data_IF_202241787772
#
_entry.id   IF_202241787772
#
_cell.length_a   1.000
_cell.length_b   1.000
_cell.length_c   1.000
_cell.angle_alpha   90.00
_cell.angle_beta   90.00
_cell.angle_gamma   90.00
#
_symmetry.space_group_name_H-M   'P 1'
#
loop_
_entity.id
_entity.type
_entity.pdbx_description
1 polymer ?
#
# COMPACT_ATOMS: atom_id res chain seq x y z
N UNK A 1 -58.81 34.83 7.48
CA UNK A 1 -57.30 35.10 8.10
C UNK A 1 -56.59 33.98 8.12
N UNK A 2 -55.83 33.72 6.66
CA UNK A 2 -55.53 32.27 6.88
C UNK A 2 -53.91 32.51 7.05
N UNK A 3 -53.15 31.79 8.28
CA UNK A 3 -51.71 31.91 8.63
C UNK A 3 -51.19 30.55 7.45
N UNK A 4 -50.48 30.97 6.88
CA UNK A 4 -49.65 29.95 6.28
C UNK A 4 -48.20 30.14 6.74
N UNK A 5 -48.21 28.95 7.18
CA UNK A 5 -46.38 28.68 7.84
C UNK A 5 -45.76 28.39 7.01
N UNK A 6 -44.80 28.98 6.30
CA UNK A 6 -43.60 28.60 5.26
C UNK A 6 -42.44 27.88 6.06
N UNK A 7 -42.49 26.59 5.85
CA UNK A 7 -41.18 25.69 6.71
C UNK A 7 -39.57 26.04 5.65
N UNK A 8 -39.06 26.95 6.26
CA UNK A 8 -37.81 27.03 5.52
C UNK A 8 -37.23 25.57 5.88
N UNK A 9 -37.65 24.81 4.87
CA UNK A 9 -36.06 23.70 4.87
C UNK A 9 -34.81 24.13 4.77
N UNK A 10 -33.94 24.19 5.70
CA UNK A 10 -32.84 24.50 5.56
C UNK A 10 -31.72 23.42 5.16
N UNK A 11 -31.30 23.32 3.56
CA UNK A 11 -30.63 22.16 2.84
C UNK A 11 -28.99 22.14 3.79
N UNK A 12 -29.15 21.68 4.97
CA UNK A 12 -27.00 21.44 4.94
C UNK A 12 -26.53 21.25 3.83
N UNK A 13 -26.07 21.75 3.32
CA UNK A 13 -25.11 20.99 2.15
C UNK A 13 -23.81 20.50 2.95
N UNK A 14 -23.79 19.36 3.09
CA UNK A 14 -22.72 18.68 3.28
C UNK A 14 -21.38 19.05 2.76
N UNK A 15 -20.64 19.83 2.51
CA UNK A 15 -19.28 19.91 1.99
C UNK A 15 -18.45 19.48 2.25
N UNK A 16 -18.14 18.37 1.81
CA UNK A 16 -17.47 17.33 2.21
C UNK A 16 -15.79 17.84 1.86
N UNK A 17 -15.28 17.80 3.04
CA UNK A 17 -13.74 18.86 3.45
C UNK A 17 -13.40 17.96 2.99
N UNK A 18 -12.51 18.21 1.99
CA UNK A 18 -11.15 17.31 1.27
C UNK A 18 -10.00 17.00 2.71
N UNK A 19 -9.64 15.72 2.91
CA UNK A 19 -8.92 15.26 3.80
C UNK A 19 -7.58 14.91 3.38
N UNK A 20 -6.82 15.17 4.07
CA UNK A 20 -5.22 14.70 3.64
C UNK A 20 -4.90 13.71 4.17
N UNK A 21 -4.60 12.56 3.32
CA UNK A 21 -4.22 11.01 3.39
C UNK A 21 -3.12 10.79 3.12
N UNK A 22 -2.32 10.25 4.39
CA UNK A 22 -0.50 9.83 3.82
C UNK A 22 -0.38 8.31 3.83
N UNK A 23 -0.11 7.81 3.23
CA UNK A 23 0.31 6.38 2.30
C UNK A 23 1.61 6.45 2.29
N UNK A 24 2.14 5.09 2.31
CA UNK A 24 3.12 4.35 2.37
C UNK A 24 3.02 2.97 1.72
N UNK A 25 4.16 2.45 0.91
CA UNK A 25 4.59 1.02 0.63
C UNK A 25 5.72 0.93 0.84
N UNK A 26 5.94 0.00 1.79
CA UNK A 26 7.33 -0.69 1.85
C UNK A 26 7.33 -1.97 1.86
N UNK A 27 7.97 -2.84 1.20
CA UNK A 27 8.86 -4.21 1.67
C UNK A 27 10.10 -3.72 2.37
N UNK A 28 9.78 -4.93 3.67
CA UNK A 28 10.12 -4.69 4.64
C UNK A 28 11.63 -5.39 4.47
N UNK A 29 11.67 -6.31 3.72
CA UNK A 29 12.50 -7.52 3.58
C UNK A 29 12.50 -8.59 4.54
N UNK A 30 11.86 -9.76 4.24
CA UNK A 30 12.05 -10.90 4.74
C UNK A 30 12.92 -11.16 5.19
N UNK A 31 13.64 -12.02 6.77
CA UNK A 31 14.52 -11.92 8.01
C UNK A 31 14.69 -13.44 6.97
N UNK A 32 16.19 -13.13 6.45
CA UNK A 32 17.17 -14.41 5.80
C UNK A 32 18.57 -14.43 6.64
N UNK A 33 19.18 -15.41 7.26
CA UNK A 33 20.39 -15.33 7.35
C UNK A 33 21.38 -14.95 6.57
N UNK A 34 21.42 -15.14 5.37
CA UNK A 34 21.98 -14.96 4.38
C UNK A 34 22.28 -13.44 3.62
N UNK A 35 21.21 -12.54 4.31
CA UNK A 35 21.29 -10.81 4.40
C UNK A 35 22.41 -10.45 5.18
N UNK A 36 23.41 -11.50 6.36
CA UNK A 36 24.73 -11.20 7.07
C UNK A 36 24.24 -9.88 7.65
N UNK A 37 25.10 -8.81 7.99
CA UNK A 37 24.91 -7.46 8.53
C UNK A 37 23.31 -7.14 8.86
N UNK A 38 22.83 -7.17 7.38
CA UNK A 38 21.51 -6.89 6.73
C UNK A 38 20.24 -7.34 7.49
N UNK A 39 20.68 -9.00 8.42
CA UNK A 39 19.66 -9.31 8.56
C UNK A 39 18.69 -8.98 9.97
N UNK A 40 17.42 -8.92 10.03
CA UNK A 40 16.13 -8.28 10.47
C UNK A 40 16.43 -7.90 12.05
N UNK A 41 17.13 -8.12 12.72
CA UNK A 41 17.76 -7.56 14.27
C UNK A 41 18.09 -6.34 13.91
N UNK A 42 19.12 -6.17 13.06
CA UNK A 42 20.07 -5.14 12.62
C UNK A 42 19.13 -3.74 12.29
N UNK A 43 18.15 -4.01 11.74
CA UNK A 43 17.45 -3.12 10.90
C UNK A 43 15.96 -2.97 11.47
N UNK A 44 15.04 -3.70 11.99
CA UNK A 44 13.96 -3.33 12.76
C UNK A 44 13.41 -2.74 13.59
N UNK A 45 14.70 -1.98 13.82
CA UNK A 45 14.18 -0.30 15.04
C UNK A 45 14.51 0.67 14.31
N UNK A 46 15.51 1.10 13.30
CA UNK A 46 15.43 1.44 12.36
C UNK A 46 14.41 2.20 11.64
N UNK A 47 13.77 0.82 11.06
CA UNK A 47 12.35 0.83 9.85
C UNK A 47 11.27 1.19 10.86
N UNK A 48 10.92 0.45 11.80
CA UNK A 48 10.29 1.06 12.73
C UNK A 48 9.97 2.78 13.34
N UNK A 49 11.24 2.84 13.45
CA UNK A 49 11.47 4.89 13.54
C UNK A 49 11.57 5.37 12.51
N UNK A 50 11.50 4.69 11.27
CA UNK A 50 11.29 5.78 9.52
C UNK A 50 9.46 5.60 9.91
N UNK A 51 8.91 4.97 10.07
CA UNK A 51 7.25 4.93 9.83
C UNK A 51 6.80 5.70 10.98
N UNK A 52 7.47 5.38 12.31
CA UNK A 52 6.90 6.33 13.32
C UNK A 52 7.41 8.19 13.33
N UNK A 53 8.29 8.52 12.48
CA UNK A 53 8.53 9.48 12.40
C UNK A 53 7.49 10.64 11.09
N UNK A 54 7.39 9.36 9.96
CA UNK A 54 6.24 9.76 8.61
C UNK A 54 4.92 9.98 9.43
N UNK A 55 4.37 8.95 10.29
CA UNK A 55 3.12 9.03 10.77
C UNK A 55 1.76 8.80 9.05
N UNK A 56 2.50 7.51 8.14
CA UNK A 56 1.64 7.63 7.61
C UNK A 56 0.09 6.96 7.90
N UNK A 57 -0.85 7.52 7.40
CA UNK A 57 -2.16 6.61 7.92
C UNK A 57 -2.61 5.32 7.62
N UNK A 58 -1.88 4.85 5.95
CA UNK A 58 -1.83 3.86 6.00
C UNK A 58 -0.73 3.36 5.29
N UNK A 59 0.04 2.18 5.87
CA UNK A 59 1.21 1.39 5.27
C UNK A 59 0.83 -0.15 4.86
N UNK A 60 1.44 0.19 3.70
CA UNK A 60 1.18 -1.35 3.22
C UNK A 60 2.55 -2.07 3.32
N UNK A 61 2.51 -3.05 3.57
CA UNK A 61 3.82 -3.97 4.00
C UNK A 61 4.12 -5.25 3.01
N UNK A 62 5.50 -5.49 2.51
CA UNK A 62 5.58 -6.72 2.00
C UNK A 62 6.54 -7.13 2.62
N UNK A 63 6.59 -8.52 2.12
CA UNK A 63 7.94 -9.84 2.31
C UNK A 63 8.11 -9.86 4.19
N UNK A 64 6.61 -9.27 4.96
CA UNK A 64 6.77 -9.52 6.15
C UNK A 64 6.52 -10.66 6.86
N UNK A 65 7.66 -11.57 7.66
CA UNK A 65 7.29 -12.78 7.79
C UNK A 65 6.63 -12.71 9.35
N UNK A 66 6.11 -13.90 9.77
CA UNK A 66 5.08 -13.62 11.48
C UNK A 66 5.77 -12.91 12.47
N UNK A 67 7.03 -13.54 12.73
CA UNK A 67 7.31 -12.47 13.81
C UNK A 67 7.67 -11.19 13.51
N UNK A 68 8.21 -10.93 12.12
CA UNK A 68 8.43 -9.57 11.89
C UNK A 68 6.93 -8.78 12.35
N UNK A 69 5.53 -9.35 11.51
CA UNK A 69 4.64 -8.75 11.64
C UNK A 69 4.76 -8.33 13.33
N UNK A 70 4.93 -9.72 14.29
CA UNK A 70 4.87 -9.39 15.72
C UNK A 70 5.64 -8.25 16.01
N UNK A 71 6.87 -8.00 15.63
CA UNK A 71 7.35 -7.12 16.03
C UNK A 71 6.54 -5.98 15.72
N UNK A 72 6.19 -5.65 14.30
CA UNK A 72 5.63 -4.26 13.77
C UNK A 72 4.52 -3.51 14.97
N UNK A 73 3.51 -5.02 15.18
CA UNK A 73 2.31 -4.69 15.97
C UNK A 73 3.09 -4.01 17.62
N UNK A 74 4.04 -5.02 17.99
CA UNK A 74 4.65 -4.31 19.29
C UNK A 74 5.15 -2.81 19.28
N UNK A 75 6.13 -2.38 18.27
CA UNK A 75 6.54 -0.80 18.07
C UNK A 75 5.33 -0.04 17.62
N UNK A 76 4.44 -0.43 17.17
CA UNK A 76 3.88 0.62 16.05
C UNK A 76 2.64 0.69 17.07
N UNK A 77 2.42 0.71 18.00
CA UNK A 77 1.12 0.78 19.03
C UNK A 77 0.18 2.01 18.87
N UNK A 78 -0.14 2.30 17.54
CA UNK A 78 -1.14 3.42 17.53
C UNK A 78 -1.80 2.79 15.90
N UNK A 79 -1.04 1.94 15.36
CA UNK A 79 -1.82 1.15 14.08
C UNK A 79 -2.18 -0.28 14.61
N UNK A 80 -2.90 -0.73 14.26
CA UNK A 80 -3.21 -2.19 13.72
C UNK A 80 -3.48 -2.64 12.08
N UNK A 81 -3.34 -3.81 11.91
CA UNK A 81 -3.14 -4.73 10.48
C UNK A 81 -4.11 -5.04 10.05
N UNK A 82 -4.31 -5.73 8.86
CA UNK A 82 -5.09 -6.63 7.83
C UNK A 82 -4.35 -7.21 7.11
N UNK A 83 -4.57 -8.40 6.84
CA UNK A 83 -3.90 -9.71 6.12
C UNK A 83 -3.78 -10.50 6.39
N UNK A 84 -3.21 -11.60 5.93
CA UNK A 84 -2.60 -12.89 5.96
C UNK A 84 -1.77 -13.22 5.26
N UNK A 85 -1.41 -14.38 6.03
CA UNK A 85 0.18 -15.56 5.33
C UNK A 85 0.10 -15.90 3.99
N UNK A 86 0.57 -15.94 2.97
CA UNK A 86 0.20 -16.19 2.00
C UNK A 86 -0.01 -17.58 1.65
N UNK A 87 0.82 -18.47 2.68
CA UNK A 87 0.53 -20.09 1.91
C UNK A 87 -0.41 -20.68 2.64
N UNK A 88 -1.28 -20.01 4.00
CA UNK A 88 -2.43 -21.06 4.64
C UNK A 88 -3.48 -20.27 4.49
N UNK A 89 -3.75 -18.89 4.22
CA UNK A 89 -4.13 -17.79 4.74
C UNK A 89 -4.55 -17.72 6.21
N UNK A 90 -3.60 -18.01 7.05
CA UNK A 90 -3.38 -17.44 8.11
C UNK A 90 -2.19 -17.01 9.01
N UNK A 91 -0.89 -17.51 8.86
CA UNK A 91 -0.01 -17.32 9.64
C UNK A 91 1.01 -17.37 8.78
N UNK A 92 1.02 -18.59 8.10
CA UNK A 92 2.70 -18.79 7.34
C UNK A 92 3.15 -18.18 5.88
N UNK A 93 4.06 -18.27 5.86
CA UNK A 93 4.57 -17.53 4.77
C UNK A 93 4.58 -15.84 4.81
N UNK A 94 4.99 -15.31 3.30
CA UNK A 94 5.05 -13.89 3.84
C UNK A 94 3.79 -12.90 4.14
N UNK A 95 3.28 -11.97 4.62
CA UNK A 95 2.29 -11.27 4.62
C UNK A 95 2.46 -9.88 3.40
N UNK A 96 1.26 -9.74 3.05
CA UNK A 96 0.91 -8.22 2.33
C UNK A 96 -0.02 -7.59 2.96
N UNK A 97 0.77 -7.36 4.27
CA UNK A 97 -0.34 -6.71 4.86
C UNK A 97 -0.80 -4.96 4.81
N UNK A 98 -1.95 -4.79 5.84
CA UNK A 98 -2.11 -3.24 5.32
C UNK A 98 -2.13 -3.09 7.03
N UNK A 99 -0.98 -1.82 7.24
CA UNK A 99 -0.79 -1.07 8.79
C UNK A 99 -1.79 0.29 8.50
N UNK A 100 -2.56 0.61 9.37
CA UNK A 100 -3.71 1.73 9.80
C UNK A 100 -3.71 2.20 11.11
N UNK A 101 -3.46 3.58 11.10
CA UNK A 101 -3.66 4.17 12.07
C UNK A 101 -4.70 4.09 12.66
N UNK A 102 -5.39 3.63 14.14
CA UNK A 102 -6.46 3.62 14.54
C UNK A 102 -6.90 4.44 15.23
N UNK A 103 -6.23 5.26 15.46
CA UNK A 103 -6.34 6.67 15.98
C UNK A 103 -7.43 7.33 15.45
N UNK A 104 -7.35 7.18 13.84
CA UNK A 104 -7.37 8.01 12.86
C UNK A 104 -8.69 7.50 12.14
N UNK A 105 -8.86 6.25 11.69
CA UNK A 105 -9.02 5.14 11.05
C UNK A 105 -10.25 4.08 11.75
N UNK A 106 -11.16 3.60 10.92
CA UNK A 106 -12.45 2.48 11.75
C UNK A 106 -12.13 1.51 10.86
N UNK A 107 -11.12 0.22 10.68
CA UNK A 107 -11.58 -0.53 9.24
C UNK A 107 -13.24 -0.85 9.61
N UNK A 108 -13.70 -1.24 8.15
CA UNK A 108 -15.26 -1.61 8.01
C UNK A 108 -15.52 -2.46 7.41
N UNK A 109 -14.18 -3.43 6.58
CA UNK A 109 -14.09 -4.67 5.72
C UNK A 109 -12.48 -4.59 5.47
N UNK A 110 -12.41 -5.91 5.19
CA UNK A 110 -11.74 -6.49 4.82
C UNK A 110 -11.43 -7.89 4.40
N UNK A 111 -10.38 -8.38 2.97
CA UNK A 111 -10.29 -9.33 2.52
C UNK A 111 -9.08 -9.54 1.89
N UNK A 112 -8.24 -10.86 2.06
CA UNK A 112 -6.96 -11.21 1.32
C UNK A 112 -7.54 -12.26 -0.01
N UNK A 113 -6.79 -11.66 -1.05
CA UNK A 113 -7.32 -12.75 -2.20
C UNK A 113 -6.14 -13.45 -3.20
N UNK A 114 -6.01 -14.47 -3.66
CA UNK A 114 -4.62 -14.65 -4.05
C UNK A 114 -4.45 -14.78 -5.47
N UNK A 115 -3.83 -14.47 -5.92
CA UNK A 115 -3.55 -13.74 -7.56
C UNK A 115 -3.36 -15.28 -8.32
N UNK A 116 -4.33 -16.04 -8.40
CA UNK A 116 -4.46 -17.00 -9.09
C UNK A 116 -5.61 -17.00 -9.47
N UNK A 117 -6.10 -18.48 -10.67
CA UNK A 117 -6.64 -18.54 -11.27
C UNK A 117 -8.43 -19.80 -10.21
N UNK A 118 -7.76 -19.55 -8.77
CA UNK A 118 -8.34 -20.23 -7.52
C UNK A 118 -8.48 -18.87 -6.12
N UNK A 119 -8.82 -17.48 -6.52
CA UNK A 119 -8.64 -16.48 -5.25
C UNK A 119 -8.80 -16.75 -3.96
N UNK A 120 -9.76 -17.70 -3.79
CA UNK A 120 -10.36 -17.55 -2.44
C UNK A 120 -9.84 -18.72 -1.55
N UNK A 121 -8.96 -19.41 -2.49
CA UNK A 121 -7.67 -20.61 -1.42
C UNK A 121 -6.17 -19.99 -1.75
N UNK A 122 -5.47 -20.62 -0.88
CA UNK A 122 -4.17 -19.97 -1.01
C UNK A 122 -3.90 -21.15 -2.21
N UNK A 123 -3.33 -20.62 -3.11
CA UNK A 123 -2.45 -21.21 -4.83
C UNK A 123 -1.70 -20.12 -5.09
N UNK A 124 -1.18 -21.04 -6.27
CA UNK A 124 -0.06 -19.88 -6.79
C UNK A 124 -1.03 -20.45 -8.35
N UNK A 125 -0.99 -18.96 -8.71
CA UNK A 125 -1.02 -18.61 -10.32
C UNK A 125 -0.48 -18.44 -11.31
N UNK A 126 -1.19 -19.15 -12.46
CA UNK A 126 -0.22 -18.90 -13.89
C UNK A 126 1.42 -19.60 -13.20
N UNK A 127 2.27 -18.93 -14.38
CA UNK A 127 3.31 -19.06 -14.13
C UNK A 127 4.28 -18.20 -12.90
N UNK A 128 3.57 -17.84 -11.96
CA UNK A 128 4.39 -17.50 -10.80
C UNK A 128 5.27 -18.75 -10.14
N UNK A 129 6.26 -18.14 -9.34
CA UNK A 129 7.47 -19.09 -8.33
C UNK A 129 6.34 -19.15 -7.47
N UNK A 130 5.70 -18.01 -7.03
CA UNK A 130 5.38 -18.60 -5.43
C UNK A 130 4.17 -17.98 -5.40
N UNK A 131 3.32 -18.12 -4.36
CA UNK A 131 1.81 -17.96 -3.64
C UNK A 131 2.12 -16.39 -4.08
N UNK A 132 1.04 -16.15 -4.54
CA UNK A 132 1.07 -13.89 -4.28
C UNK A 132 -0.51 -13.55 -4.18
N UNK A 133 -0.39 -12.73 -3.35
CA UNK A 133 -1.61 -12.26 -2.43
C UNK A 133 -2.20 -11.03 -2.50
N UNK A 134 -3.52 -10.34 -2.68
CA UNK A 134 -3.97 -8.81 -2.86
C UNK A 134 -5.10 -8.86 -1.59
N UNK A 135 -4.25 -8.01 -0.23
CA UNK A 135 -5.10 -7.47 0.75
C UNK A 135 -5.50 -6.26 0.26
N UNK A 136 -7.12 -6.03 0.97
CA UNK A 136 -7.40 -4.92 0.96
C UNK A 136 -8.59 -4.76 2.15
N UNK A 137 -9.27 -3.31 1.80
CA UNK A 137 -9.48 -2.88 3.04
C UNK A 137 -10.54 -1.75 2.69
N UNK A 138 -11.34 -1.41 3.71
CA UNK A 138 -12.66 -0.27 4.02
C UNK A 138 -12.47 0.35 4.78
N UNK A 139 -11.60 1.51 4.88
CA UNK A 139 -11.89 2.39 6.16
C UNK A 139 -12.42 3.61 5.88
N UNK A 140 -12.85 3.90 7.75
CA UNK A 140 -13.51 5.03 7.54
C UNK A 140 -12.86 6.22 8.58
N UNK A 141 -12.53 7.44 8.04
CA UNK A 141 -12.09 8.61 9.10
C UNK A 141 -13.10 8.60 10.40
N UNK A 142 -12.50 8.46 11.46
CA UNK A 142 -13.48 9.07 12.58
C UNK A 142 -13.51 10.10 12.77
N UNK A 143 -13.05 11.20 12.05
CA UNK A 143 -13.42 12.30 12.87
C UNK A 143 -14.24 13.05 11.03
N UNK A 144 -14.16 12.43 10.19
CA UNK A 144 -14.56 12.97 8.67
C UNK A 144 -15.50 11.85 8.17
N UNK A 145 -15.64 11.02 8.64
CA UNK A 145 -16.39 10.07 8.06
C UNK A 145 -16.11 9.89 6.92
N UNK A 146 -15.27 9.63 5.82
CA UNK A 146 -15.07 9.94 4.83
C UNK A 146 -13.93 8.28 4.29
N UNK A 147 -14.79 7.89 3.90
CA UNK A 147 -14.00 6.16 3.17
C UNK A 147 -12.85 6.36 2.72
N UNK A 148 -12.14 5.26 2.47
CA UNK A 148 -10.86 5.09 1.41
C UNK A 148 -10.92 3.77 1.37
N UNK A 149 -11.00 3.43 0.29
CA UNK A 149 -10.33 1.98 0.40
C UNK A 149 -8.81 1.46 -0.11
N UNK A 150 -8.08 0.92 0.56
CA UNK A 150 -6.31 0.62 0.43
C UNK A 150 -6.11 -0.78 0.26
N UNK A 151 -5.09 -1.16 -0.73
CA UNK A 151 -5.33 -2.16 -1.13
C UNK A 151 -3.44 -2.35 -1.50
N UNK A 152 -3.24 -3.52 -1.13
CA UNK A 152 -1.70 -4.41 -0.89
C UNK A 152 -1.12 -5.32 -1.62
N UNK A 153 -0.11 -5.19 -2.70
CA UNK A 153 0.44 -6.42 -2.98
C UNK A 153 1.61 -6.71 -3.44
N UNK A 154 2.32 -7.64 -3.34
CA UNK A 154 3.22 -8.49 -3.70
C UNK A 154 3.42 -8.97 -5.04
N UNK A 155 4.03 -8.62 -6.30
CA UNK A 155 3.92 -9.43 -7.59
C UNK A 155 4.45 -10.22 -6.88
N UNK A 156 4.41 -11.64 -8.46
CA UNK A 156 5.60 -12.55 -8.50
C UNK A 156 6.73 -11.70 -9.60
N UNK A 157 7.96 -12.33 -9.04
CA UNK A 157 8.98 -11.77 -9.74
C UNK A 157 9.85 -12.36 -10.66
N UNK A 158 9.27 -13.74 -11.23
CA UNK A 158 9.30 -14.32 -12.04
C UNK A 158 8.40 -14.33 -13.55
N UNK A 159 7.37 -14.64 -12.66
CA UNK A 159 6.02 -15.31 -13.75
C UNK A 159 5.73 -13.82 -14.49
N UNK A 160 5.63 -13.49 -15.95
CA UNK A 160 5.17 -12.69 -16.53
C UNK A 160 3.68 -12.54 -16.83
N UNK A 161 2.98 -13.55 -17.30
CA UNK A 161 1.66 -13.80 -17.03
C UNK A 161 0.93 -13.81 -15.82
N UNK A 162 1.48 -14.87 -14.57
CA UNK A 162 0.94 -14.14 -13.65
C UNK A 162 1.05 -12.35 -13.12
N UNK A 163 1.92 -11.80 -13.44
CA UNK A 163 1.92 -10.09 -13.60
C UNK A 163 0.83 -9.56 -13.76
N UNK A 164 1.13 -9.99 -15.18
CA UNK A 164 -0.06 -9.58 -16.25
C UNK A 164 -1.72 -9.19 -16.02
N UNK A 165 -1.91 -10.72 -14.98
CA UNK A 165 -3.25 -11.09 -15.01
C UNK A 165 -3.65 -10.77 -13.31
N UNK A 166 -2.35 -10.44 -12.82
CA UNK A 166 -2.59 -9.87 -11.01
C UNK A 166 -3.04 -8.12 -11.25
N UNK A 167 -2.60 -7.49 -12.54
CA UNK A 167 -3.29 -6.51 -12.55
C UNK A 167 -4.80 -6.07 -12.67
N UNK A 168 -5.10 -7.15 -13.98
CA UNK A 168 -6.70 -7.52 -13.95
C UNK A 168 -7.52 -8.11 -13.42
N UNK A 169 -7.00 -8.75 -12.45
CA UNK A 169 -7.50 -9.20 -10.97
C UNK A 169 -7.79 -7.73 -9.99
N UNK A 170 -6.78 -7.18 -9.98
CA UNK A 170 -7.14 -6.32 -8.71
C UNK A 170 -7.56 -5.00 -8.96
N UNK A 171 -7.24 -4.72 -10.68
CA UNK A 171 -8.45 -3.84 -11.17
C UNK A 171 -9.59 -4.47 -10.90
N UNK A 172 -10.22 -5.30 -11.36
CA UNK A 172 -11.31 -6.23 -11.80
C UNK A 172 -12.01 -5.95 -9.68
N UNK A 173 -11.23 -6.33 -9.19
CA UNK A 173 -11.39 -6.65 -7.55
C UNK A 173 -12.24 -5.19 -6.90
N UNK A 174 -11.01 -4.14 -7.73
CA UNK A 174 -11.36 -3.10 -7.13
C UNK A 174 -12.88 -2.51 -7.85
N UNK A 175 -13.08 -2.75 -8.97
CA UNK A 175 -14.56 -2.41 -9.56
C UNK A 175 -15.52 -2.84 -8.93
N UNK A 176 -15.13 -4.26 -8.56
CA UNK A 176 -16.20 -5.51 -8.00
C UNK A 176 -17.03 -4.36 -6.57
N UNK A 177 -15.98 -3.95 -5.42
CA UNK A 177 -16.21 -3.68 -4.25
C UNK A 177 -16.12 -2.41 -4.23
N UNK A 178 -15.85 -1.45 -5.02
CA UNK A 178 -15.56 0.39 -4.93
C UNK A 178 -16.88 0.48 -5.93
N UNK A 179 -18.14 -0.04 -5.65
CA UNK A 179 -19.62 0.33 -6.04
C UNK A 179 -20.02 1.83 -5.92
N UNK A 180 -19.30 2.61 -5.30
CA UNK A 180 -19.77 3.56 -3.98
C UNK A 180 -18.56 4.94 -4.72
N UNK A 181 -17.83 4.31 -5.80
CA UNK A 181 -17.13 4.95 -6.68
C UNK A 181 -15.69 5.94 -5.62
N UNK A 182 -15.74 5.43 -4.53
CA UNK A 182 -14.65 6.18 -3.54
C UNK A 182 -13.29 5.96 -4.03
N UNK A 183 -12.71 7.14 -2.76
CA UNK A 183 -11.10 7.19 -3.27
C UNK A 183 -10.63 6.00 -2.93
N UNK A 184 -9.43 5.52 -2.86
CA UNK A 184 -8.57 4.18 -3.30
C UNK A 184 -7.00 4.43 -3.40
N UNK A 185 -6.30 3.56 -2.88
CA UNK A 185 -5.03 4.00 -3.40
C UNK A 185 -4.72 2.17 -3.09
N UNK A 186 -3.53 1.46 -4.29
CA UNK A 186 -3.41 0.73 -4.73
C UNK A 186 -1.73 0.53 -4.35
N UNK A 187 -0.93 0.27 -3.09
CA UNK A 187 0.80 0.39 -2.76
C UNK A 187 0.93 -1.41 -2.96
N UNK A 188 2.41 -1.64 -3.38
CA UNK A 188 2.47 -2.51 -3.43
C UNK A 188 4.38 -2.52 -4.38
N UNK A 189 5.20 -3.80 -4.05
CA UNK A 189 6.21 -4.27 -4.68
C UNK A 189 5.13 -4.87 -6.04
N UNK A 190 5.56 -4.10 -7.03
CA UNK A 190 5.20 -5.32 -8.26
C UNK A 190 5.98 -5.81 -8.73
N UNK A 191 7.77 -5.85 -8.70
CA UNK A 191 8.87 -6.70 -9.41
C UNK A 191 8.94 -6.49 -10.14
N UNK A 192 8.69 -4.66 -11.32
CA UNK A 192 8.46 -4.52 -12.97
C UNK A 192 8.93 -3.35 -12.56
N UNK A 193 9.94 -2.82 -13.61
CA UNK A 193 9.97 -1.43 -14.01
C UNK A 193 8.71 -0.53 -14.95
N UNK A 194 8.46 0.71 -14.87
CA UNK A 194 7.69 1.30 -15.58
C UNK A 194 7.87 0.84 -16.98
N UNK A 195 8.74 0.44 -18.13
CA UNK A 195 8.43 0.38 -19.07
C UNK A 195 7.59 -0.84 -19.52
N UNK A 196 7.95 -1.67 -18.47
CA UNK A 196 7.11 -3.64 -18.93
C UNK A 196 5.37 -2.98 -18.99
N UNK A 197 4.80 -3.79 -19.91
CA UNK A 197 3.63 -4.06 -20.38
C UNK A 197 2.61 -4.09 -19.11
N UNK A 198 2.36 -4.90 -18.16
CA UNK A 198 1.72 -5.08 -16.92
C UNK A 198 2.08 -3.34 -16.06
N UNK A 199 3.04 -2.67 -16.00
CA UNK A 199 3.16 -1.64 -15.31
C UNK A 199 2.36 -0.62 -16.53
N UNK A 200 2.54 -0.61 -17.46
CA UNK A 200 1.72 0.47 -18.44
C UNK A 200 -0.13 -0.04 -18.85
N UNK A 201 -0.17 -1.29 -18.56
CA UNK A 201 -1.16 -1.80 -18.40
C UNK A 201 -2.18 -1.06 -17.49
N UNK A 202 -1.33 -0.81 -15.81
CA UNK A 202 -1.92 -0.84 -14.69
C UNK A 202 -1.76 0.94 -14.64
N UNK A 203 -0.87 1.43 -15.43
CA UNK A 203 -0.92 2.87 -16.05
C UNK A 203 -2.04 3.50 -16.87
N UNK A 204 -2.58 2.52 -17.39
CA UNK A 204 -3.79 2.85 -18.56
C UNK A 204 -5.09 2.98 -17.55
N UNK A 205 -5.01 2.41 -16.23
CA UNK A 205 -6.30 2.13 -15.94
C UNK A 205 -6.28 3.03 -14.79
N UNK A 206 -5.39 3.54 -13.96
CA UNK A 206 -4.63 4.55 -12.78
C UNK A 206 -3.57 4.87 -12.93
N UNK A 207 -3.90 5.90 -11.98
CA UNK A 207 -2.48 7.45 -11.97
C UNK A 207 -1.35 6.79 -11.27
N UNK A 208 -0.44 6.67 -11.54
CA UNK A 208 1.33 6.24 -10.97
C UNK A 208 1.31 7.72 -10.22
N UNK A 209 1.46 7.47 -9.00
CA UNK A 209 1.19 9.07 -8.21
C UNK A 209 3.06 9.62 -8.01
N UNK A 210 3.84 8.64 -8.51
CA UNK A 210 4.89 9.59 -9.24
C UNK A 210 4.45 10.41 -10.42
N UNK A 211 3.97 9.93 -11.09
CA UNK A 211 3.33 10.81 -12.70
C UNK A 211 2.85 12.00 -12.50
N UNK A 212 2.02 11.86 -11.37
CA UNK A 212 0.92 12.94 -11.39
C UNK A 212 1.22 13.78 -9.75
N UNK A 213 2.14 13.43 -9.27
CA UNK A 213 2.45 14.67 -8.10
C UNK A 213 2.47 15.68 -8.26
N UNK A 214 2.50 16.73 -7.42
CA UNK A 214 2.84 17.94 -7.22
C UNK A 214 3.97 18.33 -7.26
N UNK A 215 4.97 17.57 -6.00
CA UNK A 215 6.00 17.55 -5.85
C UNK A 215 6.83 16.15 -5.85
N UNK A 216 7.55 15.90 -5.92
CA UNK A 216 8.43 14.80 -6.40
C UNK A 216 9.73 15.41 -5.64
N UNK A 217 10.23 14.20 -4.83
CA UNK A 217 11.17 14.15 -3.93
C UNK A 217 12.20 12.73 -3.44
N UNK A 218 13.28 12.56 -3.73
CA UNK A 218 13.93 11.35 -3.32
C UNK A 218 14.55 10.45 -4.33
N UNK A 219 15.10 9.53 -4.50
CA UNK A 219 16.14 8.93 -5.61
C UNK A 219 15.22 8.50 -6.82
N UNK A 220 15.47 8.09 -8.15
CA UNK A 220 14.34 7.96 -8.96
C UNK A 220 13.61 6.15 -8.68
N UNK A 221 14.98 5.39 -8.02
CA UNK A 221 14.59 4.03 -7.89
C UNK A 221 13.94 3.54 -5.97
N UNK A 222 13.56 2.51 -6.44
CA UNK A 222 13.12 1.94 -5.21
C UNK A 222 14.13 0.61 -4.68
N UNK A 223 14.40 0.11 -5.35
CA UNK A 223 15.29 -0.92 -4.94
C UNK A 223 17.16 -0.98 -4.56
N UNK A 224 17.41 -0.96 -3.46
CA UNK A 224 18.89 -0.67 -3.35
C UNK A 224 19.70 -1.92 -3.52
N UNK A 225 18.84 -3.07 -2.71
CA UNK A 225 19.92 -4.52 -2.50
C UNK A 225 21.25 -4.22 -1.44
N UNK A 226 20.41 -3.66 -0.41
CA UNK A 226 21.60 -2.71 0.82
C UNK A 226 22.83 -2.64 0.12
N UNK A 227 22.69 -1.65 -1.29
CA UNK A 227 24.09 -1.32 -1.67
C UNK A 227 24.09 0.20 -1.77
N UNK A 228 24.38 0.69 -0.72
CA UNK A 228 24.60 1.86 0.12
C UNK A 228 25.09 2.62 -0.81
N UNK A 229 26.43 2.88 -1.38
CA UNK A 229 27.05 3.35 -2.04
C UNK A 229 27.09 3.59 -3.81
N UNK A 230 26.07 2.80 -4.14
CA UNK A 230 25.05 2.47 -5.57
C UNK A 230 23.79 3.75 -5.43
N UNK A 231 24.12 4.20 -6.38
CA UNK A 231 22.62 5.08 -7.33
C UNK A 231 21.51 3.91 -7.20
N UNK A 232 20.65 4.48 -6.72
CA UNK A 232 18.91 3.62 -6.34
C UNK A 232 18.34 3.98 -8.05
N UNK A 233 18.31 3.48 -9.00
CA UNK A 233 17.47 3.72 -9.96
C UNK A 233 16.82 2.65 -10.67
N UNK A 234 16.45 1.11 -10.02
CA UNK A 234 15.41 0.69 -10.28
C UNK A 234 14.30 0.90 -9.55
N UNK A 235 13.37 1.09 -10.14
CA UNK A 235 11.52 1.22 -9.29
C UNK A 235 10.87 0.38 -9.95
N UNK A 236 10.45 -0.80 -8.53
CA UNK A 236 9.68 -1.40 -8.21
C UNK A 236 8.63 -1.28 -7.25
N UNK A 237 8.77 -0.36 -6.53
CA UNK A 237 7.64 -0.30 -5.75
C UNK A 237 6.62 0.94 -6.44
N UNK A 238 5.72 0.74 -6.37
CA UNK A 238 4.50 1.61 -6.89
C UNK A 238 3.32 2.23 -5.16
N UNK A 239 2.44 3.64 -6.08
CA UNK A 239 1.19 3.55 -5.34
C UNK A 239 0.75 4.44 -6.43
N UNK A 240 -0.70 3.69 -6.90
CA UNK A 240 -1.60 4.19 -7.75
C UNK A 240 -2.43 4.74 -7.15
N UNK A 241 -3.54 5.62 -8.00
CA UNK A 241 -4.35 6.02 -7.09
C UNK A 241 -5.37 6.19 -8.30
N UNK A 242 -7.23 6.68 -7.97
CA UNK A 242 -7.87 6.47 -9.09
C UNK A 242 -7.55 7.85 -10.51
N UNK A 243 -8.10 7.63 -11.34
CA UNK A 243 -8.01 9.11 -12.34
C UNK A 243 -8.95 10.35 -11.64
N UNK A 244 -9.76 9.88 -10.97
CA UNK A 244 -10.37 11.14 -10.11
C UNK A 244 -10.51 10.91 -8.96
N UNK A 245 -11.14 12.06 -7.71
CA UNK A 245 -11.64 11.63 -6.52
C UNK A 245 -10.10 11.93 -5.77
N UNK A 246 -8.93 11.70 -6.33
CA UNK A 246 -7.76 12.08 -5.28
C UNK A 246 -6.67 12.61 -6.16
N UNK A 247 -5.94 13.31 -5.54
CA UNK A 247 -4.78 14.23 -5.64
C UNK A 247 -4.00 14.22 -5.01
N UNK A 248 -2.54 13.85 -6.02
CA UNK A 248 -1.41 13.81 -4.99
C UNK A 248 -0.82 14.72 -5.13
N UNK A 249 -0.22 15.02 -3.66
CA UNK A 249 0.23 16.58 -3.44
C UNK A 249 1.82 16.39 -3.40
N UNK A 250 1.89 15.23 -2.94
CA UNK A 250 3.56 15.02 -2.88
C UNK A 250 3.72 13.45 -3.16
N UNK A 251 5.23 12.99 -3.65
CA UNK A 251 5.43 11.69 -4.21
C UNK A 251 6.94 11.70 -3.35
N UNK A 252 7.27 10.49 -2.56
CA UNK A 252 8.56 10.92 -2.50
C UNK A 252 8.84 9.16 -2.33
N UNK A 253 10.22 8.99 -2.45
CA UNK A 253 11.35 7.58 -2.10
C UNK A 253 12.04 7.94 -1.05
N UNK A 254 11.59 7.49 -0.06
CA UNK A 254 12.11 7.57 1.79
C UNK A 254 14.07 7.13 1.62
N UNK A 255 14.93 8.08 1.70
CA UNK A 255 16.06 7.53 1.29
C UNK A 255 16.84 7.34 2.75
N UNK A 256 16.31 7.60 3.57
CA UNK A 256 16.88 7.32 5.06
C UNK A 256 17.70 6.34 5.63
N UNK A 257 18.84 7.07 6.30
CA UNK A 257 19.59 5.94 6.51
C UNK A 257 20.64 6.15 8.04
N UNK A 258 21.17 5.01 8.68
CA UNK A 258 22.22 5.06 9.61
C UNK A 258 23.10 4.31 9.19
N UNK A 259 24.29 5.26 10.00
CA UNK A 259 25.49 4.36 9.90
C UNK A 259 25.75 3.68 8.33
N UNK A 260 25.21 4.13 7.21
CA UNK A 260 25.57 4.44 5.87
C UNK A 260 25.03 2.74 5.65
N UNK A 261 23.65 2.23 6.29
CA UNK A 261 23.09 1.05 6.49
C UNK A 261 21.42 1.45 5.62
N UNK A 262 20.69 0.77 5.03
CA UNK A 262 19.30 1.45 4.59
C UNK A 262 19.01 0.43 5.96
N UNK A 263 17.03 0.35 6.57
CA UNK A 263 16.75 -0.68 6.98
C UNK A 263 16.07 -1.26 6.23
N UNK A 264 15.93 -1.30 4.67
CA UNK A 264 15.52 -2.78 3.98
C UNK A 264 16.21 -2.22 2.87
N UNK A 265 16.23 -3.35 1.93
CA UNK A 265 16.70 -3.35 0.35
C UNK A 265 15.61 -2.78 -0.42
N UNK A 266 14.51 -2.27 -0.07
CA UNK A 266 13.86 -1.36 -0.43
C UNK A 266 13.70 0.02 0.08
N UNK A 267 13.34 1.28 -0.93
CA UNK A 267 13.13 2.32 -0.28
C UNK A 267 11.79 2.56 -0.22
N UNK A 268 11.31 2.95 0.88
CA UNK A 268 9.31 3.08 1.07
C UNK A 268 9.15 3.93 0.26
N UNK A 269 8.12 3.94 -0.76
CA UNK A 269 7.10 4.77 -1.43
C UNK A 269 6.38 5.67 -0.27
N UNK A 270 6.27 6.73 -0.13
CA UNK A 270 5.85 7.63 0.89
C UNK A 270 4.84 8.36 -0.51
N UNK A 271 3.36 8.71 0.07
CA UNK A 271 2.84 10.12 -1.05
C UNK A 271 1.91 10.82 0.57
N UNK A 272 1.62 11.89 0.21
CA UNK A 272 0.36 13.31 0.84
C UNK A 272 -0.56 12.95 -0.48
N UNK A 273 -1.93 12.21 0.07
CA UNK A 273 -2.90 12.51 -0.67
C UNK A 273 -4.01 13.54 -0.87
N UNK A 274 -4.58 14.38 -1.67
CA UNK A 274 -6.35 14.89 -0.92
C UNK A 274 -7.37 14.32 -1.77
N UNK A 275 -8.19 13.55 -0.88
CA UNK A 275 -9.37 12.56 -1.11
C UNK A 275 -10.39 14.18 -1.06
N UNK A 276 -11.48 13.03 -1.79
CA UNK A 276 -12.80 14.38 -2.27
C UNK A 276 -13.82 14.24 -2.37
#
# INVERSE_FOLDING_TARGET
MRNIFALALAMFALVAKAQDVKVMSYNIRLDVASDGENIWDNRKVMLAGQVLFFEPDFMGVQEALPHQMQYLDSALVKYDHIGVGRDDGKNKGEFSAIFYNKSKYTMLENHTFWLSETPDVPSKGWDAAYNRVCTYGLFENNKTKQKIWIFNTHFDHVGNVARTNSVKMITDKIKEVNKDNLPFAVTGDFNLEEDTESIKLMSSLLNDSKKVAKMVFGPDGTFNAFEFHKPVTKRIDYIFVPQKRVKVLKYAVLSDSKDCRYPSDHLPVYVELKVK
#
